data_IF_172511295290
#
_entry.id   IF_172511295290
#
_cell.length_a   1.000
_cell.length_b   1.000
_cell.length_c   1.000
_cell.angle_alpha   90.00
_cell.angle_beta   90.00
_cell.angle_gamma   90.00
#
_symmetry.space_group_name_H-M   'P 1'
#
loop_
_entity.id
_entity.type
_entity.pdbx_description
1 polymer ?
#
# COMPACT_ATOMS: atom_id res chain seq x y z
N UNK A 1 10.73 6.30 9.58
CA UNK A 1 9.43 5.71 8.47
C UNK A 1 8.16 6.14 9.42
N UNK A 2 8.15 6.32 10.54
CA UNK A 2 7.26 6.52 11.19
C UNK A 2 6.21 8.18 10.40
N UNK A 3 6.58 9.12 9.94
CA UNK A 3 6.11 9.95 9.00
C UNK A 3 5.48 9.80 7.79
N UNK A 4 6.47 9.23 6.99
CA UNK A 4 6.08 8.68 5.43
C UNK A 4 4.91 7.65 5.48
N UNK A 5 5.06 6.52 6.52
CA UNK A 5 4.08 5.46 7.01
C UNK A 5 2.65 6.58 6.81
N UNK A 6 2.77 7.54 7.68
CA UNK A 6 1.04 8.22 7.97
C UNK A 6 1.01 9.07 6.60
N UNK A 7 2.20 9.06 6.34
CA UNK A 7 1.54 10.81 4.97
C UNK A 7 1.04 9.31 4.08
N UNK A 8 1.48 8.20 3.80
CA UNK A 8 1.05 7.42 2.45
C UNK A 8 -0.44 6.97 3.21
N UNK A 9 -0.31 6.98 4.41
CA UNK A 9 -1.78 6.50 4.71
C UNK A 9 -2.73 7.02 4.63
N UNK A 10 -2.64 8.30 5.06
CA UNK A 10 -3.98 9.69 5.13
C UNK A 10 -3.77 9.58 3.50
N UNK A 11 -3.15 9.60 2.30
CA UNK A 11 -3.30 9.60 1.20
C UNK A 11 -3.84 8.64 0.50
N UNK A 12 -3.69 7.44 0.62
CA UNK A 12 -4.59 5.80 0.60
C UNK A 12 -5.84 5.93 0.83
N UNK A 13 -6.18 6.54 2.34
CA UNK A 13 -7.67 6.54 2.70
C UNK A 13 -8.72 7.80 2.19
N UNK A 14 -7.52 8.90 2.12
CA UNK A 14 -8.65 10.03 1.06
C UNK A 14 -8.85 9.76 0.14
N UNK A 15 -7.57 9.03 -0.96
CA UNK A 15 -8.11 8.90 -2.07
C UNK A 15 -9.30 7.40 -2.20
N UNK A 16 -9.20 6.24 -1.68
CA UNK A 16 -10.29 5.58 -1.21
C UNK A 16 -11.81 5.90 -0.77
N UNK A 17 -11.96 6.96 0.20
CA UNK A 17 -12.94 7.43 0.25
C UNK A 17 -13.60 8.26 -0.88
N UNK A 18 -12.34 9.11 -1.65
CA UNK A 18 -12.77 9.76 -3.13
C UNK A 18 -13.59 8.66 -3.91
N UNK A 19 -12.65 7.51 -3.81
CA UNK A 19 -13.07 6.80 -4.90
C UNK A 19 -14.62 6.14 -4.95
N UNK A 20 -15.00 5.27 -3.64
CA UNK A 20 -16.28 5.17 -3.19
C UNK A 20 -17.20 6.28 -3.03
N UNK A 21 -16.93 7.34 -2.55
CA UNK A 21 -18.10 8.90 -2.74
C UNK A 21 -18.62 8.84 -3.92
N UNK A 22 -18.05 8.80 -5.29
CA UNK A 22 -17.49 9.48 -6.61
C UNK A 22 -17.86 7.92 -7.38
N UNK A 23 -18.19 6.73 -7.10
CA UNK A 23 -18.18 5.42 -7.58
C UNK A 23 -17.06 5.33 -8.46
N UNK A 24 -16.11 6.30 -8.58
CA UNK A 24 -15.18 5.73 -9.71
C UNK A 24 -14.48 4.45 -9.37
N UNK A 25 -14.34 3.17 -9.78
CA UNK A 25 -13.86 2.51 -9.66
C UNK A 25 -12.73 2.18 -10.31
N UNK A 26 -12.27 3.10 -11.50
CA UNK A 26 -11.14 2.96 -12.35
C UNK A 26 -9.48 3.34 -11.60
N UNK A 27 -9.92 4.30 -10.48
CA UNK A 27 -8.74 4.04 -9.35
C UNK A 27 -8.51 3.23 -8.52
N UNK A 28 -8.79 2.14 -8.47
CA UNK A 28 -8.57 0.60 -8.18
C UNK A 28 -7.35 -0.13 -8.16
N UNK A 29 -6.13 0.55 -9.49
CA UNK A 29 -5.04 -0.24 -9.94
C UNK A 29 -3.78 0.39 -9.27
N UNK A 30 -4.22 2.25 -9.13
CA UNK A 30 -3.56 2.86 -8.55
C UNK A 30 -3.43 3.06 -6.81
N UNK A 31 -4.98 2.87 -6.87
CA UNK A 31 -4.93 2.59 -4.93
C UNK A 31 -4.14 1.23 -4.78
N UNK A 32 -4.23 0.25 -5.29
CA UNK A 32 -3.35 -0.91 -4.77
C UNK A 32 -1.93 -0.80 -5.20
N UNK A 33 -1.31 0.35 -6.07
CA UNK A 33 -0.16 0.45 -6.46
C UNK A 33 0.38 1.99 -4.86
N UNK A 34 -0.09 2.62 -4.46
CA UNK A 34 -0.02 3.27 -3.16
C UNK A 34 -0.01 2.43 -2.29
N UNK A 35 -0.81 1.70 -2.07
CA UNK A 35 -1.11 0.45 -0.51
C UNK A 35 0.19 -0.48 -1.03
N UNK A 36 0.60 -0.81 -2.32
CA UNK A 36 1.71 -1.54 -2.25
C UNK A 36 3.01 -0.86 -1.85
N UNK A 37 3.28 0.50 -2.12
CA UNK A 37 4.19 1.37 -1.62
C UNK A 37 4.34 1.18 -0.11
N UNK A 38 3.10 1.21 0.90
CA UNK A 38 2.82 1.92 1.92
C UNK A 38 3.32 0.52 2.29
N UNK A 39 3.02 -0.95 2.37
CA UNK A 39 3.12 -2.15 2.58
C UNK A 39 4.63 -2.36 2.52
N UNK A 40 5.28 -1.91 1.50
CA UNK A 40 6.64 -1.88 1.88
C UNK A 40 7.58 -1.65 2.53
N UNK A 41 6.93 0.25 2.83
CA UNK A 41 7.44 0.97 4.03
C UNK A 41 7.23 0.36 5.82
N UNK A 42 6.44 -0.55 5.28
CA UNK A 42 5.77 -1.31 6.96
C UNK A 42 6.72 -2.22 6.62
N UNK A 43 7.39 -3.13 6.08
CA UNK A 43 7.37 -4.66 6.07
C UNK A 43 9.29 -3.90 6.10
N UNK A 44 10.03 -2.95 5.39
CA UNK A 44 10.92 -2.31 6.08
C UNK A 44 11.94 -1.60 7.14
N UNK A 45 10.22 -1.28 7.51
CA UNK A 45 10.51 -0.71 8.86
C UNK A 45 10.27 -2.15 10.11
N UNK A 46 9.87 -3.40 9.83
CA UNK A 46 9.50 -4.36 10.93
C UNK A 46 10.64 -5.24 10.62
N UNK A 47 11.16 -5.24 9.33
CA UNK A 47 12.53 -5.77 8.92
C UNK A 47 13.92 -5.51 9.99
N UNK A 48 13.68 -4.08 10.43
CA UNK A 48 14.50 -3.36 10.84
C UNK A 48 14.54 -3.53 12.71
N UNK A 49 13.35 -3.82 12.76
CA UNK A 49 12.90 -4.50 14.42
C UNK A 49 12.99 -6.08 14.70
N UNK A 50 13.58 -6.42 13.56
CA UNK A 50 13.60 -8.34 13.22
C UNK A 50 12.59 -9.08 13.56
N UNK A 51 11.38 -8.43 13.18
CA UNK A 51 10.36 -8.99 13.17
C UNK A 51 9.69 -9.78 12.28
N UNK A 52 9.24 -11.22 12.38
CA UNK A 52 9.43 -12.18 11.03
C UNK A 52 7.85 -11.82 10.60
N UNK A 53 6.92 -10.58 11.01
CA UNK A 53 6.05 -10.16 10.55
C UNK A 53 6.54 -9.48 8.95
N UNK A 54 7.86 -9.08 9.23
CA UNK A 54 8.33 -8.48 8.21
C UNK A 54 8.15 -9.20 6.56
N UNK A 55 8.44 -10.47 6.54
CA UNK A 55 8.54 -11.84 5.37
C UNK A 55 7.21 -11.63 5.16
N UNK A 56 6.01 -11.79 5.53
CA UNK A 56 4.81 -11.61 5.21
C UNK A 56 4.25 -9.84 4.20
N UNK A 57 4.70 -8.89 5.17
CA UNK A 57 4.85 -7.65 4.47
C UNK A 57 5.34 -7.55 2.68
N UNK A 58 6.68 -8.12 3.19
CA UNK A 58 7.45 -8.03 1.85
C UNK A 58 6.78 -8.95 0.67
N UNK A 59 5.95 -9.89 1.36
CA UNK A 59 5.13 -10.95 -0.14
C UNK A 59 3.91 -10.28 -0.25
N UNK A 60 3.39 -9.25 0.64
CA UNK A 60 1.86 -8.81 0.27
C UNK A 60 2.62 -7.60 -0.40
N UNK A 61 3.35 -6.81 -0.45
CA UNK A 61 3.86 -5.76 -1.27
C UNK A 61 3.87 -6.39 -2.90
N UNK A 62 5.00 -7.51 -2.97
CA UNK A 62 4.89 -8.00 -4.17
C UNK A 62 3.75 -8.32 -4.93
N UNK A 63 3.17 -9.28 -4.40
CA UNK A 63 1.70 -9.70 -5.21
C UNK A 63 0.73 -8.42 -5.01
N UNK A 64 0.65 -7.43 -4.24
CA UNK A 64 -0.39 -6.32 -4.38
C UNK A 64 0.08 -5.42 -5.62
N UNK A 65 1.86 -5.33 -5.25
CA UNK A 65 2.44 -4.24 -6.82
C UNK A 65 2.50 -5.21 -8.26
N UNK A 66 2.22 -6.56 -8.25
CA UNK A 66 2.06 -7.54 -9.10
C UNK A 66 0.77 -7.18 -9.79
N UNK A 67 -0.18 -7.31 -8.86
CA UNK A 67 -1.40 -7.36 -9.43
C UNK A 67 -2.23 -5.94 -9.92
N UNK A 68 -1.49 -4.78 -9.21
CA UNK A 68 -1.66 -3.44 -9.41
C UNK A 68 -1.14 -3.15 -10.98
N UNK A 69 0.05 -3.12 -11.27
CA UNK A 69 0.72 -3.55 -12.15
C UNK A 69 -0.27 -3.96 -13.79
N UNK A 70 -0.47 -5.53 -13.49
CA UNK A 70 -1.59 -6.19 -14.22
C UNK A 70 -2.88 -5.43 -14.43
N UNK A 71 -2.87 -4.59 -13.52
CA UNK A 71 -4.79 -4.29 -13.77
C UNK A 71 -4.20 -2.91 -14.59
N UNK A 72 -3.18 -2.54 -14.78
CA UNK A 72 -3.58 -0.93 -15.17
C UNK A 72 -3.49 -1.07 -17.17
#
# INVERSE_FOLDING_TARGET
MKILRILLGAVVTLLACYSLITGTTGLGPYLLLLVSGLVLVMGVAEFRNRKPVAFTLFLAFGFSFFVGIYTL
#
